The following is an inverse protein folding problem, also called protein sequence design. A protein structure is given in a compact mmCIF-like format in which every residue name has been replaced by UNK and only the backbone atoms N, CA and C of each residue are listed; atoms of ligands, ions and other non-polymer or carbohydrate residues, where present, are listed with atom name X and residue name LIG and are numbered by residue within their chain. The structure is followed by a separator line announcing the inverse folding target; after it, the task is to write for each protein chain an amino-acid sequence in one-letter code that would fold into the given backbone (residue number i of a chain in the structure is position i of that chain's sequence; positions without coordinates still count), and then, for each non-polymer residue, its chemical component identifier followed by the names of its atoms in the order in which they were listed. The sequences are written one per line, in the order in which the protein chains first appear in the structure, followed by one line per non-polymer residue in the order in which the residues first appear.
data_IF_991578966203
#
_entry.id   IF_991578966203
#
_cell.length_a   1.000
_cell.length_b   1.000
_cell.length_c   1.000
_cell.angle_alpha   90.00
_cell.angle_beta   90.00
_cell.angle_gamma   90.00
#
_symmetry.space_group_name_H-M   'P 1'
#
loop_
_entity.id
_entity.type
_entity.pdbx_description
1 polymer ?
#
# COMPACT_ATOMS: atom_id res chain seq x y z
N UNK A 1 -4.26 0.49 24.64
CA UNK A 1 -3.19 1.48 24.35
C UNK A 1 -1.78 1.04 24.30
N UNK A 2 -0.95 1.21 23.21
CA UNK A 2 0.49 0.69 22.52
C UNK A 2 1.14 1.71 23.35
N UNK A 3 2.50 1.71 23.53
CA UNK A 3 3.83 2.16 23.88
C UNK A 3 5.07 1.96 22.76
N UNK A 4 5.83 2.85 22.72
CA UNK A 4 6.79 2.39 21.72
C UNK A 4 8.13 3.17 22.04
N UNK A 5 9.40 2.29 22.62
CA UNK A 5 10.43 2.48 23.20
C UNK A 5 11.21 2.78 22.60
N UNK A 6 12.41 3.29 22.32
CA UNK A 6 14.23 2.94 21.97
C UNK A 6 14.56 2.03 22.37
N UNK A 7 15.40 0.96 21.63
CA UNK A 7 15.59 -0.59 21.93
C UNK A 7 16.80 0.01 22.41
N UNK A 8 17.65 0.89 22.34
CA UNK A 8 18.83 1.20 23.01
C UNK A 8 18.55 1.28 24.64
N UNK A 9 18.14 2.30 24.78
CA UNK A 9 17.96 2.69 26.06
C UNK A 9 16.40 2.92 26.93
N UNK A 10 15.74 1.98 26.27
CA UNK A 10 14.26 1.38 26.57
C UNK A 10 13.40 3.11 27.20
N UNK A 11 14.10 4.14 26.58
CA UNK A 11 13.12 5.53 26.64
C UNK A 11 11.87 5.40 25.92
N UNK A 12 10.79 5.79 26.44
CA UNK A 12 9.56 6.16 25.64
C UNK A 12 9.37 7.39 24.65
N UNK A 13 9.39 6.70 23.69
CA UNK A 13 9.38 7.10 22.55
C UNK A 13 7.98 8.10 22.10
N UNK A 14 6.68 7.28 22.37
CA UNK A 14 5.13 7.62 22.25
C UNK A 14 4.13 6.31 23.31
N UNK A 15 3.33 6.78 23.72
CA UNK A 15 2.22 6.22 23.91
C UNK A 15 0.94 6.63 23.08
N UNK A 16 -0.06 5.67 22.68
CA UNK A 16 -0.77 5.80 21.79
C UNK A 16 -1.85 5.00 22.20
N UNK A 17 -3.01 5.72 22.53
CA UNK A 17 -4.27 5.18 22.72
C UNK A 17 -5.20 4.43 22.07
N UNK A 18 -4.47 3.82 21.86
CA UNK A 18 -5.78 2.56 20.72
C UNK A 18 -5.80 1.15 21.07
N UNK A 19 -6.55 -0.05 20.80
CA UNK A 19 -6.58 -1.03 21.33
C UNK A 19 -6.10 -1.88 19.96
N UNK A 20 -5.00 -1.68 20.39
CA UNK A 20 -3.94 -2.68 19.14
C UNK A 20 -4.04 -4.24 19.23
N UNK A 21 -4.86 -4.84 17.61
CA UNK A 21 -4.29 -6.34 17.78
C UNK A 21 -2.74 -6.93 16.97
N UNK A 22 -2.41 -6.01 16.41
CA UNK A 22 -1.14 -6.39 15.81
C UNK A 22 -0.61 -5.04 15.05
N UNK A 23 0.63 -5.12 14.92
CA UNK A 23 1.63 -3.80 14.45
C UNK A 23 2.43 -4.56 13.19
N UNK A 24 2.52 -3.69 11.99
CA UNK A 24 3.64 -4.39 10.88
C UNK A 24 4.19 -3.03 10.45
N UNK A 25 5.42 -3.01 10.71
CA UNK A 25 6.22 -1.78 10.32
C UNK A 25 7.26 -2.00 8.77
N UNK A 26 7.00 -0.83 8.20
CA UNK A 26 7.83 -0.75 6.98
C UNK A 26 9.40 -1.18 6.91
N UNK A 27 9.81 -1.79 6.07
CA UNK A 27 11.23 -2.34 6.44
C UNK A 27 12.39 -0.94 6.07
N UNK A 28 11.55 0.80 5.43
CA UNK A 28 12.37 1.53 6.14
C UNK A 28 12.41 1.92 7.59
N UNK A 29 11.51 1.67 8.53
CA UNK A 29 11.26 2.16 9.85
C UNK A 29 10.72 3.30 9.96
N UNK A 30 9.80 4.24 8.75
CA UNK A 30 9.72 5.04 8.93
C UNK A 30 8.03 5.49 8.47
N UNK A 31 7.41 4.09 8.28
CA UNK A 31 5.81 3.82 8.58
C UNK A 31 5.31 2.69 9.17
N UNK A 32 4.16 2.46 10.24
CA UNK A 32 3.50 1.53 10.46
C UNK A 32 2.22 2.01 10.46
N UNK A 33 2.11 0.66 10.22
CA UNK A 33 0.12 0.32 10.29
C UNK A 33 -0.03 -0.74 11.85
N UNK A 34 -1.16 0.04 12.12
CA UNK A 34 -1.73 -0.42 13.56
C UNK A 34 -2.80 -0.51 13.14
N UNK A 35 -3.14 -2.20 13.31
CA UNK A 35 -4.85 -3.17 12.98
C UNK A 35 -5.06 -3.00 14.11
N UNK A 36 -6.36 -2.93 14.15
CA UNK A 36 -7.61 -3.64 15.25
C UNK A 36 -8.53 -3.95 15.08
N UNK A 37 -9.81 -4.35 16.16
CA UNK A 37 -10.27 -4.80 15.38
C UNK A 37 -11.33 -4.73 14.11
N UNK A 38 -11.64 -3.46 13.78
CA UNK A 38 -12.65 -3.00 12.79
C UNK A 38 -11.70 -1.83 12.05
N UNK A 39 -10.47 -1.80 12.19
CA UNK A 39 -9.84 -0.62 11.22
C UNK A 39 -8.27 -0.97 11.52
N UNK A 40 -7.70 -0.20 10.50
CA UNK A 40 -6.16 0.08 10.70
C UNK A 40 -6.00 1.79 10.41
N UNK A 41 -4.46 1.65 11.26
CA UNK A 41 -4.11 3.42 10.78
C UNK A 41 -2.69 3.11 10.50
N UNK A 42 -2.56 3.92 9.53
CA UNK A 42 -0.80 4.14 9.11
C UNK A 42 -0.63 5.43 9.32
N UNK A 43 0.64 4.99 10.21
CA UNK A 43 1.35 6.40 10.77
C UNK A 43 2.59 6.21 10.23
N UNK A 44 3.58 7.84 10.15
CA UNK A 44 4.80 8.04 9.77
C UNK A 44 5.60 7.97 11.09
N UNK A 45 6.46 7.71 11.40
CA UNK A 45 7.43 7.58 12.57
C UNK A 45 8.47 9.27 12.17
N UNK A 46 8.64 9.55 12.64
CA UNK A 46 9.20 10.75 12.70
C UNK A 46 10.53 11.18 13.76
N UNK A 47 11.92 10.29 13.42
CA UNK A 47 13.09 9.89 14.28
C UNK A 47 13.97 11.06 14.53
N UNK A 48 14.25 12.00 13.25
CA UNK A 48 14.60 13.31 13.15
C UNK A 48 14.35 14.28 14.59
N UNK A 49 12.68 14.29 14.82
CA UNK A 49 12.17 15.12 16.18
C UNK A 49 12.32 14.16 17.47
N UNK A 50 12.24 12.58 17.02
CA UNK A 50 12.50 12.02 18.70
C UNK A 50 14.12 12.10 19.11
N UNK A 51 14.96 12.08 17.88
CA UNK A 51 16.15 12.45 17.96
C UNK A 51 16.38 13.68 18.95
N UNK A 52 15.88 14.78 18.50
CA UNK A 52 15.89 16.12 18.49
C UNK A 52 15.27 16.21 20.11
N UNK A 53 14.60 15.83 20.20
CA UNK A 53 13.89 15.88 21.90
C UNK A 53 14.64 15.24 22.79
N UNK A 54 15.23 14.61 22.42
CA UNK A 54 15.74 13.64 23.22
C UNK A 54 17.34 13.55 23.51
N UNK A 55 17.89 14.90 22.53
CA UNK A 55 18.65 15.55 22.73
C UNK A 55 18.78 16.83 23.40
N UNK A 56 17.53 17.17 23.62
CA UNK A 56 17.46 18.62 24.20
C UNK A 56 17.25 18.00 25.75
N UNK A 57 17.08 17.27 26.39
CA UNK A 57 17.27 16.62 27.52
C UNK A 57 16.16 17.03 28.42
N UNK A 58 15.09 17.63 28.17
CA UNK A 58 13.58 17.85 28.19
C UNK A 58 13.04 16.27 29.45
N UNK A 59 12.13 16.50 30.27
CA UNK A 59 12.51 15.12 30.86
C UNK A 59 10.86 14.85 29.67
N UNK A 60 10.87 13.37 29.60
CA UNK A 60 9.32 12.64 29.19
C UNK A 60 8.27 12.61 29.85
N UNK A 61 7.41 13.08 29.20
CA UNK A 61 5.83 12.70 30.38
C UNK A 61 5.78 11.18 29.90
N UNK A 62 4.64 11.12 30.78
CA UNK A 62 3.74 9.92 30.54
C UNK A 62 3.52 9.11 29.18
N UNK A 63 2.98 10.40 28.58
CA UNK A 63 3.11 9.98 26.70
C UNK A 63 3.96 9.66 25.56
N UNK A 64 4.89 10.36 26.08
CA UNK A 64 6.25 10.02 25.23
C UNK A 64 6.60 11.44 24.38
N UNK A 65 6.90 11.55 23.42
CA UNK A 65 7.37 12.70 22.19
C UNK A 65 5.97 12.64 20.79
N UNK A 66 5.21 13.83 21.59
CA UNK A 66 4.03 13.96 20.79
C UNK A 66 4.28 14.24 19.09
N UNK A 67 5.21 14.53 18.56
CA UNK A 67 5.06 14.66 17.57
C UNK A 67 6.35 13.50 16.93
N UNK A 68 6.36 12.40 17.55
CA UNK A 68 7.13 11.43 17.28
C UNK A 68 6.27 10.56 15.61
N UNK A 69 4.94 10.34 15.94
CA UNK A 69 4.02 9.88 14.93
C UNK A 69 3.12 10.93 14.60
N UNK A 70 2.85 11.00 13.19
CA UNK A 70 2.31 11.55 12.90
C UNK A 70 1.00 10.03 11.60
N UNK A 71 -0.35 10.52 12.45
CA UNK A 71 -1.41 9.81 11.48
C UNK A 71 -1.17 9.85 9.83
N UNK A 72 -1.41 9.50 9.02
CA UNK A 72 -1.60 9.78 7.39
C UNK A 72 -2.93 9.01 7.26
N UNK A 73 -3.53 7.89 7.65
CA UNK A 73 -4.29 7.42 6.95
C UNK A 73 -5.42 6.46 8.17
N UNK A 74 -6.76 6.31 7.84
CA UNK A 74 -7.25 5.44 8.89
C UNK A 74 -8.43 5.00 7.66
N UNK A 75 -8.28 3.45 7.84
CA UNK A 75 -9.53 2.53 7.03
C UNK A 75 -10.19 1.73 8.10
N UNK A 76 -11.11 2.08 7.43
CA UNK A 76 -12.53 0.68 8.48
C UNK A 76 -12.37 -0.94 8.01
N UNK A 77 -11.23 -1.57 7.83
CA UNK A 77 -11.34 -2.55 7.71
C UNK A 77 -10.54 -3.34 8.66
N UNK A 78 -10.77 -4.55 8.78
CA UNK A 78 -10.18 -5.64 9.91
C UNK A 78 -9.02 -6.32 9.56
N UNK A 79 -7.61 -5.89 9.49
CA UNK A 79 -6.91 -6.77 9.01
C UNK A 79 -6.45 -7.90 9.55
N UNK A 80 -6.25 -9.09 8.87
CA UNK A 80 -6.20 -10.77 9.73
C UNK A 80 -4.67 -10.85 9.29
N UNK A 81 -3.80 -10.04 8.51
CA UNK A 81 -1.94 -10.57 8.23
C UNK A 81 -1.99 -9.20 7.19
N UNK A 82 -0.84 -8.25 7.19
CA UNK A 82 -0.21 -7.38 6.64
C UNK A 82 1.36 -7.74 6.36
N UNK A 83 1.85 -7.26 5.74
CA UNK A 83 3.28 -7.23 4.81
C UNK A 83 3.36 -5.78 4.45
N UNK A 84 4.83 -4.99 4.52
CA UNK A 84 5.44 -4.05 3.45
C UNK A 84 6.06 -4.63 2.64
N UNK A 85 5.88 -3.54 0.94
CA UNK A 85 6.58 -3.43 0.35
C UNK A 85 6.57 -2.50 -0.12
N UNK A 86 8.22 -1.35 0.24
CA UNK A 86 8.19 -0.34 0.29
C UNK A 86 7.05 0.55 0.99
N UNK A 87 6.62 1.56 0.42
CA UNK A 87 5.51 2.18 0.97
C UNK A 87 3.86 1.37 0.59
N UNK A 88 4.30 0.26 -0.14
CA UNK A 88 2.68 -0.13 -0.17
C UNK A 88 2.29 -1.59 1.08
N UNK A 89 1.53 -1.23 1.68
CA UNK A 89 0.91 -2.15 2.87
C UNK A 89 -0.20 -2.88 2.09
N UNK A 90 0.72 -4.25 1.72
CA UNK A 90 -0.60 -5.29 1.73
C UNK A 90 -0.95 -6.01 2.59
N UNK A 91 -2.18 -6.36 2.24
CA UNK A 91 -2.95 -6.94 3.50
C UNK A 91 -4.00 -7.76 2.98
N UNK A 92 -4.54 -9.17 3.71
CA UNK A 92 -5.86 -9.05 3.80
C UNK A 92 -6.98 -9.29 5.27
N UNK A 93 -8.13 -9.24 4.67
CA UNK A 93 -9.18 -8.90 5.41
C UNK A 93 -10.40 -9.89 5.74
N UNK A 94 -11.03 -9.42 6.77
CA UNK A 94 -11.78 -10.37 7.59
C UNK A 94 -13.20 -11.28 6.14
N UNK A 95 -13.19 -10.65 5.25
CA UNK A 95 -14.30 -10.53 4.42
C UNK A 95 -13.23 -11.26 2.66
N UNK A 96 -12.33 -11.90 3.02
CA UNK A 96 -11.64 -12.82 2.30
C UNK A 96 -10.65 -12.11 0.71
N UNK A 97 -10.43 -11.02 1.38
CA UNK A 97 -10.10 -10.16 0.09
C UNK A 97 -8.39 -9.57 0.46
N UNK A 98 -7.81 -9.51 -0.35
CA UNK A 98 -6.08 -9.77 -0.95
C UNK A 98 -5.90 -8.14 -1.39
N UNK A 99 -5.62 -7.45 -0.58
CA UNK A 99 -5.80 -5.54 -0.87
C UNK A 99 -4.49 -5.26 -0.30
N UNK A 100 -4.06 -4.31 -1.16
CA UNK A 100 -3.07 -3.43 -1.20
C UNK A 100 -3.76 -1.42 -0.66
N UNK A 101 -2.83 -0.66 0.36
CA UNK A 101 -2.83 0.36 0.63
C UNK A 101 -1.70 1.07 0.16
N UNK A 102 -1.79 2.14 -0.45
CA UNK A 102 -0.95 3.25 -0.91
C UNK A 102 -1.64 4.84 -0.52
N UNK A 103 -0.72 5.13 -0.31
CA UNK A 103 -1.10 7.06 0.09
C UNK A 103 -2.53 6.76 0.72
N UNK A 104 -3.38 6.19 1.69
CA UNK A 104 -4.75 5.89 1.69
C UNK A 104 -5.67 5.24 0.61
N UNK A 105 -5.07 5.21 -0.20
CA UNK A 105 -6.05 3.93 -1.46
C UNK A 105 -5.86 2.66 -1.26
N UNK A 106 -7.48 2.30 -1.18
CA UNK A 106 -6.60 0.87 -0.86
C UNK A 106 -7.53 0.37 -2.16
N UNK A 107 -7.22 -0.78 -2.23
CA UNK A 107 -7.54 -1.34 -4.05
C UNK A 107 -7.75 -2.80 -3.25
N UNK A 108 -8.32 -3.81 -4.21
CA UNK A 108 -8.78 -4.97 -4.10
C UNK A 108 -7.83 -5.75 -5.03
N UNK A 109 -6.82 -6.78 -5.28
CA UNK A 109 -6.42 -7.30 -5.73
C UNK A 109 -6.99 -8.41 -6.36
N UNK A 110 -7.52 -9.77 -5.57
CA UNK A 110 -7.76 -10.80 -5.18
C UNK A 110 -8.48 -10.92 -4.26
N UNK A 111 -10.07 -11.84 -4.65
CA UNK A 111 -10.86 -12.17 -3.65
C UNK A 111 -10.68 -13.68 -3.64
N UNK A 112 -10.36 -14.01 -1.92
CA UNK A 112 -9.75 -15.23 -1.69
C UNK A 112 -10.77 -16.42 -1.28
N UNK A 113 -10.65 -17.24 -1.92
CA UNK A 113 -12.04 -18.89 -1.47
C UNK A 113 -11.74 -19.37 -0.50
N UNK A 114 -11.06 -19.05 0.50
CA UNK A 114 -10.68 -19.59 1.88
C UNK A 114 -9.79 -18.55 2.44
N UNK A 115 -9.56 -18.36 3.93
CA UNK A 115 -9.16 -17.83 4.91
C UNK A 115 -7.46 -18.42 4.46
N UNK A 116 -6.66 -17.11 4.15
CA UNK A 116 -4.71 -17.40 3.81
C UNK A 116 -4.41 -16.75 5.19
N UNK A 117 -2.97 -16.61 5.34
CA UNK A 117 -2.13 -15.54 5.72
C UNK A 117 -0.92 -15.61 4.96
N UNK A 118 -0.28 -14.35 5.12
CA UNK A 118 0.83 -13.94 4.18
C UNK A 118 1.97 -14.28 4.66
N UNK A 119 2.68 -14.88 3.51
CA UNK A 119 3.89 -14.86 4.03
C UNK A 119 5.10 -14.05 3.77
N UNK A 120 4.55 -13.79 2.52
CA UNK A 120 5.87 -12.40 2.00
C UNK A 120 5.47 -11.93 0.76
N UNK A 121 6.51 -11.29 0.35
CA UNK A 121 6.39 -11.00 -1.14
C UNK A 121 8.41 -11.08 -1.54
N UNK A 122 7.72 -12.06 -2.77
CA UNK A 122 9.14 -12.01 -3.58
C UNK A 122 9.29 -11.42 -4.79
N UNK A 123 10.24 -10.53 -4.82
CA UNK A 123 10.66 -9.31 -5.61
C UNK A 123 10.97 -9.76 -6.94
N UNK A 124 11.51 -10.84 -6.97
CA UNK A 124 12.05 -11.82 -7.96
C UNK A 124 11.29 -12.19 -9.05
N UNK A 125 10.32 -12.67 -8.56
CA UNK A 125 9.04 -13.14 -8.98
C UNK A 125 7.99 -12.05 -9.40
N UNK A 126 7.53 -11.26 -8.74
CA UNK A 126 6.68 -10.21 -8.59
C UNK A 126 5.25 -10.50 -7.62
N UNK A 127 5.55 -11.61 -7.05
CA UNK A 127 4.79 -12.54 -6.52
C UNK A 127 4.58 -12.44 -4.78
N UNK A 128 3.42 -12.11 -4.48
CA UNK A 128 2.71 -12.46 -3.02
C UNK A 128 2.26 -13.84 -2.59
N UNK A 129 2.79 -14.29 -1.08
CA UNK A 129 3.08 -15.78 -0.98
C UNK A 129 2.07 -15.97 0.28
N UNK A 130 0.77 -16.43 0.29
CA UNK A 130 -0.05 -16.89 1.62
C UNK A 130 -0.17 -18.40 1.38
N UNK A 131 -0.28 -18.42 2.90
CA UNK A 131 -0.77 -20.19 3.25
C UNK A 131 -1.64 -19.98 4.29
N UNK A 132 -2.74 -21.74 3.91
CA UNK A 132 -3.97 -21.99 4.56
C UNK A 132 -3.29 -22.36 5.89
N UNK A 133 -4.40 -22.97 6.45
CA UNK A 133 -4.18 -23.99 7.53
C UNK A 133 -3.78 -25.05 7.36
N UNK A 134 -3.81 -25.83 6.01
CA UNK A 134 -3.64 -27.02 5.92
C UNK A 134 -2.44 -27.23 5.17
N UNK A 135 -1.78 -25.73 5.40
CA UNK A 135 0.05 -25.70 4.97
C UNK A 135 -0.31 -25.62 3.04
N UNK A 136 -1.13 -25.23 2.30
CA UNK A 136 -0.90 -25.29 1.03
C UNK A 136 -0.59 -23.42 1.15
N UNK A 137 0.34 -23.47 -0.03
CA UNK A 137 1.04 -22.24 -0.44
C UNK A 137 0.43 -21.80 -1.53
N UNK A 138 -0.49 -20.36 -1.78
CA UNK A 138 -0.69 -19.93 -3.27
C UNK A 138 -0.01 -18.36 -3.51
N UNK A 139 0.85 -18.18 -4.50
CA UNK A 139 1.29 -17.36 -5.20
C UNK A 139 0.62 -16.10 -5.79
N UNK A 140 0.16 -15.29 -5.96
CA UNK A 140 -0.23 -14.28 -6.23
C UNK A 140 0.69 -13.30 -6.82
N UNK A 141 0.29 -12.92 -8.19
CA UNK A 141 1.06 -11.90 -9.33
C UNK A 141 0.45 -10.39 -8.77
N UNK A 142 1.73 -9.66 -8.11
CA UNK A 142 1.98 -8.41 -7.40
C UNK A 142 2.69 -7.25 -8.23
N UNK A 143 2.21 -6.73 -8.94
CA UNK A 143 3.66 -5.99 -9.66
C UNK A 143 3.62 -4.30 -9.36
N UNK A 144 4.32 -4.24 -8.18
CA UNK A 144 4.74 -2.73 -7.71
C UNK A 144 4.98 -1.70 -8.65
N UNK A 145 5.25 -2.19 -10.10
CA UNK A 145 5.47 -0.97 -10.92
C UNK A 145 4.28 -0.55 -11.69
N UNK A 146 3.00 -1.68 -11.70
CA UNK A 146 1.61 -1.44 -12.30
C UNK A 146 1.14 -0.15 -10.87
N UNK A 147 1.29 -0.92 -9.78
CA UNK A 147 0.74 0.07 -8.44
C UNK A 147 1.18 1.05 -8.59
N UNK A 148 2.69 1.61 -9.03
CA UNK A 148 3.58 2.76 -8.94
C UNK A 148 2.32 3.58 -10.24
N UNK A 149 2.81 2.99 -10.91
CA UNK A 149 1.86 4.14 -11.91
C UNK A 149 0.65 4.21 -11.82
N UNK A 150 -0.22 3.27 -11.20
CA UNK A 150 -1.70 4.32 -10.52
C UNK A 150 -1.90 4.86 -10.06
N UNK A 151 -0.82 4.68 -8.82
CA UNK A 151 -0.75 5.22 -7.73
C UNK A 151 -0.53 7.39 -8.10
N UNK A 152 0.49 7.14 -9.02
CA UNK A 152 1.05 8.65 -9.79
C UNK A 152 0.08 9.04 -10.62
N UNK A 153 -0.50 8.40 -11.39
CA UNK A 153 -1.75 8.77 -12.11
C UNK A 153 -2.84 9.20 -10.99
N UNK A 154 -3.24 8.62 -10.46
CA UNK A 154 -3.96 8.89 -9.21
C UNK A 154 -3.75 10.58 -8.60
N UNK A 155 -2.22 10.56 -8.25
CA UNK A 155 -1.98 12.21 -7.72
C UNK A 155 -1.56 13.19 -8.83
N UNK A 156 -2.21 12.68 -9.90
CA UNK A 156 -1.71 13.96 -10.90
C UNK A 156 -0.06 13.70 -11.58
N UNK A 157 0.29 13.11 -11.49
CA UNK A 157 1.71 13.03 -12.15
C UNK A 157 1.96 12.06 -12.76
N UNK A 158 1.63 12.44 -14.13
CA UNK A 158 1.44 11.75 -15.41
C UNK A 158 2.64 11.85 -16.05
N UNK A 159 4.00 12.33 -15.63
CA UNK A 159 5.19 12.72 -16.58
C UNK A 159 5.73 11.34 -15.63
N UNK A 160 6.02 11.34 -14.19
CA UNK A 160 6.57 10.36 -13.77
C UNK A 160 5.91 8.65 -14.12
N UNK A 161 4.80 9.03 -14.23
CA UNK A 161 3.91 7.84 -14.43
C UNK A 161 3.98 7.08 -15.97
N UNK A 162 4.51 8.13 -16.86
CA UNK A 162 5.04 7.54 -18.22
C UNK A 162 5.74 6.57 -18.24
N UNK A 163 7.48 7.52 -17.18
CA UNK A 163 8.72 7.18 -16.79
C UNK A 163 8.20 5.40 -16.61
N UNK A 164 7.52 4.77 -15.61
CA UNK A 164 7.33 3.43 -14.80
C UNK A 164 6.12 2.40 -16.20
N UNK A 165 5.92 3.47 -16.95
CA UNK A 165 4.90 2.83 -18.17
C UNK A 165 5.70 1.40 -18.62
N UNK A 166 7.13 1.76 -19.08
CA UNK A 166 7.59 0.45 -19.92
C UNK A 166 8.47 -0.52 -19.50
N UNK A 167 8.36 -0.44 -17.95
CA UNK A 167 8.33 -1.44 -16.72
C UNK A 167 7.47 -2.41 -16.31
N UNK A 168 6.11 -2.40 -17.11
CA UNK A 168 4.94 -3.06 -16.71
C UNK A 168 5.13 -3.41 -18.45
N UNK A 169 4.44 -5.21 -18.10
CA UNK A 169 4.76 -6.23 -18.74
C UNK A 169 3.14 -5.66 -19.85
N UNK A 170 3.35 -6.26 -21.08
CA UNK A 170 2.46 -5.65 -22.25
C UNK A 170 1.56 -6.17 -22.04
N UNK A 171 1.17 -7.69 -21.19
CA UNK A 171 -0.27 -8.22 -20.76
C UNK A 171 -0.56 -7.73 -20.06
N UNK A 172 -0.15 -6.23 -18.90
CA UNK A 172 -1.31 -5.54 -18.43
C UNK A 172 -1.54 -4.50 -18.91
N UNK A 173 -1.06 -4.13 -20.07
CA UNK A 173 -0.90 -2.54 -20.75
C UNK A 173 -2.73 -2.64 -20.88
N UNK A 174 -3.74 -3.61 -21.58
CA UNK A 174 -4.87 -2.96 -21.86
C UNK A 174 -5.69 -2.94 -20.10
N UNK A 175 -4.55 -3.52 -18.88
CA UNK A 175 -5.75 -3.18 -17.23
C UNK A 175 -5.27 -1.60 -17.26
N UNK A 176 -4.14 -1.49 -17.79
CA UNK A 176 -3.50 0.00 -17.44
C UNK A 176 -4.19 0.84 -18.41
N UNK A 177 -4.41 0.78 -19.41
CA UNK A 177 -5.80 1.73 -20.41
C UNK A 177 -7.06 2.00 -19.79
N UNK A 178 -7.30 0.56 -19.28
CA UNK A 178 -9.16 0.19 -18.58
C UNK A 178 -8.89 1.32 -17.71
N UNK A 179 -7.73 1.40 -16.71
CA UNK A 179 -7.77 2.01 -15.47
C UNK A 179 -7.89 3.32 -16.12
N UNK A 180 -6.83 4.15 -16.86
CA UNK A 180 -7.29 5.31 -17.51
C UNK A 180 -8.29 5.53 -18.06
N UNK A 181 -9.38 5.05 -18.91
CA UNK A 181 -10.69 5.68 -19.40
C UNK A 181 -11.09 5.56 -18.26
N UNK A 182 -11.28 4.64 -17.01
CA UNK A 182 -12.31 4.62 -15.83
C UNK A 182 -11.85 6.25 -15.26
N UNK A 183 -10.49 6.79 -15.58
CA UNK A 183 -10.52 8.21 -15.32
C UNK A 183 -10.56 9.80 -16.07
N UNK A 184 -11.65 9.09 -17.01
CA UNK A 184 -11.60 10.11 -18.34
C UNK A 184 -10.59 10.22 -19.08
N UNK A 185 -9.30 9.51 -18.75
CA UNK A 185 -8.01 9.52 -19.62
C UNK A 185 -8.06 8.88 -20.77
N UNK A 186 -9.09 9.06 -21.97
CA UNK A 186 -9.05 8.25 -23.29
C UNK A 186 -8.05 8.16 -24.13
N UNK A 187 -7.07 9.71 -24.24
CA UNK A 187 -6.19 9.60 -25.37
C UNK A 187 -5.56 8.88 -24.80
N UNK A 188 -4.57 9.12 -23.64
CA UNK A 188 -3.66 8.03 -22.93
C UNK A 188 -4.05 6.67 -22.94
N UNK A 189 -5.03 6.61 -22.46
CA UNK A 189 -6.13 5.23 -22.41
C UNK A 189 -5.67 4.24 -23.92
N UNK A 190 -5.80 4.86 -24.87
CA UNK A 190 -5.84 4.67 -26.26
C UNK A 190 -4.01 4.40 -26.93
N UNK A 191 -3.17 5.10 -26.33
CA UNK A 191 -1.95 5.00 -26.47
C UNK A 191 -1.52 4.28 -25.87
N UNK A 192 -1.65 3.49 -24.50
CA UNK A 192 -1.25 2.32 -23.89
C UNK A 192 -1.87 0.83 -24.40
N UNK A 193 -3.20 0.94 -25.08
CA UNK A 193 -4.30 0.16 -25.45
C UNK A 193 -3.36 -0.76 -26.14
N UNK A 194 -3.23 -1.93 -26.02
CA UNK A 194 -2.62 -3.13 -27.22
C UNK A 194 -3.67 -3.63 -27.90
N UNK A 195 -5.00 -3.90 -27.48
CA UNK A 195 -5.54 -5.03 -27.68
C UNK A 195 -6.39 -3.78 -29.10
N UNK A 196 -6.33 -4.27 -30.41
CA UNK A 196 -7.14 -3.92 -31.89
C UNK A 196 -8.89 -3.10 -31.52
N UNK A 197 -9.64 -3.85 -31.05
CA UNK A 197 -11.17 -4.02 -30.93
C UNK A 197 -11.09 -3.17 -29.57
N UNK A 198 -10.48 -3.38 -28.60
CA UNK A 198 -10.26 -1.52 -27.48
C UNK A 198 -10.43 -1.02 -27.84
N UNK A 199 -8.69 -0.33 -28.71
CA UNK A 199 -8.11 0.34 -29.63
C UNK A 199 -9.15 1.31 -30.59
N UNK A 200 -10.16 0.19 -31.19
CA UNK A 200 -11.16 1.02 -31.87
C UNK A 200 -12.23 1.44 -31.02
N UNK A 201 -12.90 1.02 -30.26
CA UNK A 201 -13.76 1.49 -29.02
C UNK A 201 -13.20 2.72 -28.45
N UNK A 202 -12.03 2.93 -27.59
CA UNK A 202 -11.54 4.10 -27.61
C UNK A 202 -11.54 4.93 -28.69
N UNK A 203 -11.36 4.84 -29.68
CA UNK A 203 -10.90 6.05 -30.87
C UNK A 203 -12.30 6.54 -31.51
N UNK A 204 -13.33 5.63 -31.04
CA UNK A 204 -14.70 5.90 -31.50
C UNK A 204 -15.35 6.97 -30.54
N UNK A 205 -14.59 6.80 -28.88
CA UNK A 205 -14.86 7.34 -28.03
C UNK A 205 -14.37 8.62 -28.08
N UNK A 206 -13.40 9.33 -28.75
CA UNK A 206 -12.71 10.01 -28.97
C UNK A 206 -12.99 10.84 -30.28
N UNK A 207 -14.07 10.76 -31.49
CA UNK A 207 -14.39 11.01 -32.51
C UNK A 207 -12.98 10.57 -33.26
N UNK A 208 -11.86 10.02 -33.17
CA UNK A 208 -10.82 9.94 -34.35
C UNK A 208 -10.67 8.69 -35.01
N UNK A 209 -11.79 8.43 -36.20
CA UNK A 209 -12.11 7.65 -36.97
C UNK A 209 -11.23 7.50 -38.67
N UNK A 210 -10.42 7.88 -38.52
CA UNK A 210 -8.91 7.80 -39.11
C UNK A 210 -8.17 6.53 -38.69
#
# INVERSE_FOLDING_TARGET
FICFYDWADCRLIRRIDVTVKNLYWADSGDLVAIACDTSFYILKYNRDKVSSYFDSGRPIDEEGVEDAFELLHETGERVRTGIWVGDCFIYNNSSWRLNYCVGGEVTTMFHLDRPMYLLGYLASQSRVYLIDKEFNVVGYTLLLSLIEYKTLVMRGDLERANEILPSIPKEHHNSVARFLESRGMIEEALEVATDPDYRFELAIQLGRLE
#
